data_IF_416414418586
#
_entry.id   IF_416414418586
#
_cell.length_a   1.000
_cell.length_b   1.000
_cell.length_c   1.000
_cell.angle_alpha   90.00
_cell.angle_beta   90.00
_cell.angle_gamma   90.00
#
_symmetry.space_group_name_H-M   'P 1'
#
loop_
_entity.id
_entity.type
_entity.pdbx_description
1 polymer ?
#
# COMPACT_ATOMS: atom_id res chain seq x y z
N UNK A 1 -14.32 0.75 19.06
CA UNK A 1 -13.74 1.94 19.64
C UNK A 1 -12.75 3.08 19.00
N UNK A 2 -13.98 3.80 17.71
CA UNK A 2 -13.08 5.19 17.20
C UNK A 2 -13.30 6.17 17.57
N UNK A 3 -12.47 6.55 18.79
CA UNK A 3 -11.93 7.37 19.07
C UNK A 3 -11.90 8.42 18.00
N UNK A 4 -11.99 9.36 17.16
CA UNK A 4 -10.74 10.37 16.47
C UNK A 4 -10.64 11.12 17.01
N UNK A 5 -9.16 10.50 17.74
CA UNK A 5 -7.89 11.32 18.54
C UNK A 5 -7.46 12.23 17.97
N UNK A 6 -7.28 13.62 18.58
CA UNK A 6 -6.96 14.91 18.55
C UNK A 6 -5.22 14.44 17.97
N UNK A 7 -4.63 13.13 18.54
CA UNK A 7 -3.34 12.67 18.58
C UNK A 7 -3.48 11.89 17.71
N UNK A 8 -2.57 11.45 16.07
CA UNK A 8 -2.60 10.58 15.47
C UNK A 8 -1.38 9.56 16.40
N UNK A 9 -1.40 8.28 16.42
CA UNK A 9 -0.14 7.09 16.66
C UNK A 9 1.05 7.17 16.56
N UNK A 10 2.17 7.11 16.75
CA UNK A 10 3.43 7.30 16.51
C UNK A 10 3.15 5.92 15.54
N UNK A 11 4.15 6.23 14.18
CA UNK A 11 4.35 5.23 13.07
C UNK A 11 5.66 4.68 13.18
N UNK A 12 5.70 3.22 13.77
CA UNK A 12 7.04 2.67 14.18
C UNK A 12 7.98 2.44 12.16
N UNK A 13 7.02 2.64 11.39
CA UNK A 13 7.99 2.31 10.56
C UNK A 13 8.29 3.68 9.78
N UNK A 14 8.15 4.91 10.13
CA UNK A 14 8.61 5.97 10.19
C UNK A 14 9.48 6.54 11.07
N UNK A 15 9.58 6.11 11.59
CA UNK A 15 10.42 6.27 13.05
C UNK A 15 11.75 5.21 12.28
N UNK A 16 11.76 4.31 12.03
CA UNK A 16 12.91 3.30 11.99
C UNK A 16 13.17 3.95 10.14
N UNK A 17 12.21 4.53 9.56
CA UNK A 17 13.35 4.83 7.87
C UNK A 17 13.88 6.47 8.64
N UNK A 18 13.55 7.11 9.57
CA UNK A 18 14.24 8.53 9.76
C UNK A 18 15.73 7.72 10.82
N UNK A 19 15.57 7.00 11.49
CA UNK A 19 17.12 6.78 11.94
C UNK A 19 18.10 6.12 11.34
N UNK A 20 17.50 5.01 10.33
CA UNK A 20 18.55 4.63 8.47
C UNK A 20 18.82 6.19 7.96
N UNK A 21 18.78 7.29 7.95
CA UNK A 21 19.24 8.37 7.57
C UNK A 21 18.90 8.75 6.28
N UNK A 22 19.47 9.66 5.46
CA UNK A 22 19.05 10.11 4.00
C UNK A 22 19.91 8.38 2.95
N UNK A 23 19.19 8.79 2.25
CA UNK A 23 19.64 7.73 0.82
C UNK A 23 20.55 8.91 0.09
N UNK A 24 21.44 8.47 -0.84
CA UNK A 24 21.78 9.19 -1.74
C UNK A 24 21.38 10.08 -2.49
N UNK A 25 21.69 11.42 -2.16
CA UNK A 25 20.46 12.25 -2.86
C UNK A 25 20.15 12.85 -2.18
N UNK A 26 19.95 13.03 -0.54
CA UNK A 26 19.41 13.14 0.71
C UNK A 26 17.84 13.33 0.71
N UNK A 27 16.93 12.54 0.14
CA UNK A 27 16.14 11.68 0.48
C UNK A 27 15.99 10.78 1.45
N UNK A 28 14.71 11.00 2.30
CA UNK A 28 14.20 10.13 3.72
C UNK A 28 13.59 8.48 2.76
N UNK A 29 14.21 7.42 2.93
CA UNK A 29 13.22 6.37 2.54
C UNK A 29 11.48 6.41 2.58
N UNK A 30 11.08 5.49 2.14
CA UNK A 30 9.06 5.39 2.11
C UNK A 30 9.07 6.62 2.03
N UNK A 31 8.80 7.80 1.81
CA UNK A 31 8.05 8.81 1.62
C UNK A 31 7.79 9.19 0.39
N UNK A 32 6.60 10.03 0.28
CA UNK A 32 5.69 9.92 -1.21
C UNK A 32 6.61 11.24 -1.55
N UNK A 33 6.78 11.09 -2.78
CA UNK A 33 7.50 12.18 -3.81
C UNK A 33 6.26 12.69 -4.56
N UNK A 34 7.05 13.50 -5.52
CA UNK A 34 6.13 15.08 -5.87
C UNK A 34 5.46 14.53 -7.26
N UNK A 35 6.11 13.16 -7.78
CA UNK A 35 5.28 12.64 -8.91
C UNK A 35 4.28 11.39 -8.37
N UNK A 36 4.51 10.71 -7.06
CA UNK A 36 2.95 10.18 -6.43
C UNK A 36 2.24 11.42 -5.71
N UNK A 37 2.59 12.40 -5.32
CA UNK A 37 1.30 13.65 -4.80
C UNK A 37 0.75 14.38 -6.18
N UNK A 38 1.46 14.10 -7.26
CA UNK A 38 1.11 14.52 -8.46
C UNK A 38 -0.56 13.26 -9.31
N UNK A 39 -0.01 12.15 -9.02
CA UNK A 39 -0.66 11.05 -9.06
C UNK A 39 -1.79 10.91 -8.50
N UNK A 40 -1.52 11.29 -7.30
CA UNK A 40 -2.83 11.23 -6.12
C UNK A 40 -4.02 12.25 -6.62
N UNK A 41 -3.03 13.61 -6.77
CA UNK A 41 -3.88 14.66 -7.42
C UNK A 41 -4.98 13.93 -8.80
N UNK A 42 -4.01 13.67 -9.36
CA UNK A 42 -4.81 13.03 -10.72
C UNK A 42 -5.82 11.87 -10.53
N UNK A 43 -6.25 11.09 -9.44
CA UNK A 43 -7.16 10.02 -9.33
C UNK A 43 -7.91 10.96 -8.71
N UNK A 44 -8.07 11.88 -7.87
CA UNK A 44 -8.56 12.85 -7.19
C UNK A 44 -9.43 13.27 -8.25
N UNK A 45 -9.10 13.94 -9.31
CA UNK A 45 -9.61 14.96 -10.69
C UNK A 45 -10.88 13.41 -10.95
N UNK A 46 -10.11 12.10 -11.28
CA UNK A 46 -10.96 11.03 -12.05
C UNK A 46 -11.72 10.77 -11.23
N UNK A 47 -12.44 10.88 -9.51
CA UNK A 47 -13.44 10.53 -8.66
C UNK A 47 -14.36 11.52 -8.37
N UNK A 48 -13.54 13.00 -8.52
CA UNK A 48 -14.60 14.13 -8.99
C UNK A 48 -15.28 13.95 -9.95
N UNK A 49 -14.89 14.12 -11.59
CA UNK A 49 -15.50 13.74 -13.22
C UNK A 49 -16.75 12.40 -12.60
N UNK A 50 -16.09 11.18 -11.99
CA UNK A 50 -16.90 10.22 -12.02
C UNK A 50 -18.01 10.96 -10.64
N UNK A 51 -17.33 10.50 -9.56
CA UNK A 51 -18.70 11.02 -8.42
C UNK A 51 -19.23 11.89 -7.97
N UNK A 52 -18.98 13.14 -8.28
CA UNK A 52 -19.57 14.18 -8.41
C UNK A 52 -19.93 14.45 -9.76
N UNK A 53 -19.45 14.94 -10.94
CA UNK A 53 -19.95 15.17 -12.15
C UNK A 53 -20.92 14.74 -12.89
N UNK A 54 -20.80 13.13 -13.10
CA UNK A 54 -21.43 12.21 -13.94
C UNK A 54 -22.62 11.50 -13.34
N UNK A 55 -21.97 11.05 -11.56
CA UNK A 55 -22.81 10.25 -10.89
C UNK A 55 -23.98 10.92 -10.21
N UNK A 56 -22.93 12.58 -10.13
CA UNK A 56 -24.34 13.53 -8.73
C UNK A 56 -24.58 12.76 -8.12
N UNK A 57 -23.80 12.39 -7.09
CA UNK A 57 -24.14 11.70 -5.42
C UNK A 57 -24.40 13.36 -5.12
N UNK A 58 -24.67 14.47 -5.32
CA UNK A 58 -25.19 15.46 -3.99
C UNK A 58 -23.89 15.50 -3.07
N UNK A 59 -23.06 15.94 -3.92
CA UNK A 59 -21.04 16.13 -3.30
C UNK A 59 -20.82 16.88 -3.59
N UNK A 60 -20.69 18.35 -3.17
CA UNK A 60 -19.99 19.57 -4.31
C UNK A 60 -18.94 19.75 -2.99
N UNK A 61 -18.75 19.82 -1.89
CA UNK A 61 -17.69 20.08 -1.17
C UNK A 61 -17.45 19.21 -0.16
N UNK A 62 -15.92 18.80 0.77
CA UNK A 62 -15.84 17.99 1.44
C UNK A 62 -17.07 17.88 2.54
N UNK A 63 -17.61 17.12 2.95
CA UNK A 63 -18.24 16.93 4.30
C UNK A 63 -17.69 15.49 4.85
N UNK A 64 -17.19 15.64 6.38
CA UNK A 64 -16.76 14.50 7.10
C UNK A 64 -18.29 13.85 7.37
N UNK A 65 -19.38 14.07 7.52
CA UNK A 65 -20.61 13.41 7.76
C UNK A 65 -20.75 12.76 6.64
N UNK A 66 -20.32 13.25 5.07
CA UNK A 66 -20.74 12.05 4.00
C UNK A 66 -19.53 11.34 3.02
N UNK A 67 -18.20 11.90 3.84
CA UNK A 67 -17.40 11.16 3.48
C UNK A 67 -15.79 10.86 4.67
N UNK A 68 -15.49 9.41 4.47
CA UNK A 68 -14.86 8.94 5.52
C UNK A 68 -13.86 8.32 4.97
N UNK A 69 -12.64 8.90 5.90
CA UNK A 69 -11.15 8.70 5.15
C UNK A 69 -10.80 7.49 6.07
N UNK A 70 -9.71 5.97 5.44
CA UNK A 70 -8.89 5.88 6.15
C UNK A 70 -7.81 5.62 5.62
N UNK A 71 -6.85 5.12 6.42
CA UNK A 71 -5.39 5.26 5.88
C UNK A 71 -4.77 4.16 7.02
N UNK A 72 -3.62 3.51 6.32
CA UNK A 72 -2.56 2.98 7.41
C UNK A 72 -2.00 4.25 7.89
N UNK A 73 -1.29 3.75 9.17
CA UNK A 73 -0.89 5.03 9.74
C UNK A 73 0.97 5.04 9.39
N UNK A 74 0.79 5.20 8.11
CA UNK A 74 1.93 6.21 7.51
C UNK A 74 1.78 7.19 6.85
N UNK A 75 3.26 8.32 6.64
CA UNK A 75 2.97 9.73 6.38
C UNK A 75 2.87 9.72 4.77
N UNK A 76 3.10 8.74 3.97
CA UNK A 76 3.06 8.41 2.81
C UNK A 76 1.28 8.17 2.24
N UNK A 77 1.15 7.55 3.05
CA UNK A 77 -0.24 6.82 2.40
C UNK A 77 -1.30 7.72 3.15
N UNK A 78 -1.04 8.72 4.08
CA UNK A 78 -1.91 10.02 4.68
C UNK A 78 -1.76 11.35 3.67
N UNK A 79 -0.57 11.10 3.36
CA UNK A 79 -0.24 12.47 2.01
C UNK A 79 -0.75 12.25 0.90
N UNK A 80 -0.91 11.07 0.62
CA UNK A 80 -1.57 10.26 -0.60
C UNK A 80 -2.89 10.72 -0.57
N UNK A 81 -3.54 10.50 0.27
CA UNK A 81 -5.10 10.76 0.75
C UNK A 81 -5.45 12.33 0.68
N UNK A 82 -4.65 13.18 1.22
CA UNK A 82 -4.77 14.67 1.15
C UNK A 82 -4.07 14.78 -0.65
N UNK A 83 -3.48 14.14 -1.45
CA UNK A 83 -2.95 14.55 -2.99
C UNK A 83 -4.68 14.57 -3.36
N UNK A 84 -5.46 13.11 -3.31
CA UNK A 84 -6.63 12.46 -3.25
C UNK A 84 -7.89 13.39 -3.49
N UNK A 85 -7.80 14.57 -2.24
CA UNK A 85 -8.76 15.05 -1.74
C UNK A 85 -8.75 16.41 -2.34
N UNK A 86 -7.30 17.46 -2.78
CA UNK A 86 -6.60 18.06 -3.25
C UNK A 86 -7.54 18.21 -5.05
N UNK A 87 -7.14 17.10 -5.32
CA UNK A 87 -8.18 17.04 -7.09
C UNK A 87 -9.55 16.54 -6.84
N UNK A 88 -9.79 16.07 -5.74
CA UNK A 88 -11.27 15.95 -5.94
C UNK A 88 -12.13 16.88 -5.60
N UNK A 89 -11.99 17.63 -4.81
CA UNK A 89 -12.52 19.12 -4.26
C UNK A 89 -11.62 20.10 -4.04
N UNK A 90 -11.43 20.55 -5.40
CA UNK A 90 -10.48 21.85 -5.71
C UNK A 90 -10.76 23.15 -4.61
N UNK A 91 -10.02 23.71 -4.03
CA UNK A 91 -10.09 25.27 -3.30
C UNK A 91 -10.31 24.82 -1.81
N UNK A 92 -10.96 26.02 -1.29
CA UNK A 92 -11.06 25.81 -0.03
C UNK A 92 -12.21 25.33 0.33
N UNK A 93 -11.82 24.08 1.45
CA UNK A 93 -12.61 23.33 2.28
C UNK A 93 -12.88 23.94 3.17
N UNK A 94 -14.55 24.23 3.64
CA UNK A 94 -15.07 24.22 4.52
C UNK A 94 -14.98 23.87 5.64
N UNK A 95 -14.26 22.44 5.80
CA UNK A 95 -14.09 21.80 6.97
C UNK A 95 -12.65 21.10 6.92
N UNK A 96 -12.22 20.85 7.90
CA UNK A 96 -10.92 20.24 7.91
C UNK A 96 -11.38 18.39 7.85
N UNK A 97 -10.27 17.79 6.73
CA UNK A 97 -10.41 16.41 6.81
C UNK A 97 -10.22 16.08 8.01
N UNK A 98 -11.38 14.80 8.34
CA UNK A 98 -11.10 13.69 9.68
C UNK A 98 -10.01 12.58 8.59
N UNK A 99 -9.00 12.22 8.90
CA UNK A 99 -8.02 10.92 8.21
C UNK A 99 -8.09 10.35 9.47
N UNK A 100 -8.54 8.46 9.80
CA UNK A 100 -9.09 7.72 10.72
C UNK A 100 -7.74 6.87 10.65
N UNK A 101 -6.86 6.70 11.57
CA UNK A 101 -5.38 5.53 11.86
C UNK A 101 -5.73 5.23 12.85
N UNK A 102 -5.39 3.81 12.79
CA UNK A 102 -5.22 3.15 13.74
C UNK A 102 -3.32 3.21 14.14
N UNK A 103 -3.23 2.22 15.10
CA UNK A 103 -2.12 1.68 15.62
C UNK A 103 -1.53 0.89 15.16
N UNK A 104 -0.32 -0.01 14.44
CA UNK A 104 0.17 -1.29 14.07
C UNK A 104 0.00 -2.59 14.32
N UNK A 105 -0.85 -2.49 15.95
CA UNK A 105 -0.96 -3.64 15.99
C UNK A 105 -2.68 -3.67 15.83
N UNK A 106 -3.33 -3.10 15.67
CA UNK A 106 -4.32 -3.52 15.36
C UNK A 106 -5.02 -2.73 13.98
N UNK A 107 -3.55 -2.61 12.93
CA UNK A 107 -3.67 -2.57 11.66
C UNK A 107 -3.95 -3.61 10.87
N UNK A 108 -5.20 -3.37 9.75
CA UNK A 108 -6.13 -4.26 9.10
C UNK A 108 -5.82 -3.76 7.51
N UNK A 109 -5.18 -2.95 6.86
CA UNK A 109 -5.86 -2.48 6.09
C UNK A 109 -4.52 -3.32 5.42
N UNK A 110 -3.41 -4.37 5.75
CA UNK A 110 -2.30 -5.22 5.13
C UNK A 110 -1.91 -6.11 6.05
N UNK A 111 -1.70 -7.42 5.28
CA UNK A 111 -1.47 -8.57 5.96
C UNK A 111 -0.04 -7.91 7.51
N UNK A 112 -0.99 -7.92 8.61
CA UNK A 112 -0.03 -7.68 9.90
C UNK A 112 0.65 -8.92 10.39
N UNK A 113 1.57 -9.42 9.46
CA UNK A 113 2.46 -10.62 9.50
C UNK A 113 3.46 -10.14 11.39
N UNK A 114 3.65 -9.15 12.37
CA UNK A 114 4.28 -8.60 13.14
C UNK A 114 3.31 -8.54 14.48
N UNK A 115 1.81 -8.54 13.98
CA UNK A 115 0.76 -8.37 15.26
C UNK A 115 0.01 -10.18 15.10
N UNK A 116 -0.21 -9.88 14.34
CA UNK A 116 -0.96 -11.57 13.78
C UNK A 116 -0.35 -12.63 13.98
N UNK A 117 -0.43 -13.32 15.33
CA UNK A 117 0.23 -14.73 15.54
C UNK A 117 0.16 -15.55 14.13
N UNK A 118 -0.89 -15.74 14.31
CA UNK A 118 -1.59 -16.87 13.28
C UNK A 118 -1.10 -16.68 12.00
N UNK A 119 -0.65 -15.53 11.34
CA UNK A 119 -0.08 -15.17 10.07
C UNK A 119 1.46 -15.19 10.00
N UNK A 120 1.81 -14.45 11.21
CA UNK A 120 3.15 -14.70 11.10
C UNK A 120 3.87 -16.01 11.13
N UNK A 121 3.47 -17.03 12.00
CA UNK A 121 3.65 -18.35 11.39
C UNK A 121 3.26 -18.75 10.35
N UNK A 122 2.09 -18.57 9.48
CA UNK A 122 1.72 -19.27 7.99
C UNK A 122 3.22 -18.34 6.93
N UNK A 123 3.57 -16.98 7.44
CA UNK A 123 4.37 -16.43 6.71
C UNK A 123 5.80 -17.05 6.71
N UNK A 124 5.89 -17.11 8.12
CA UNK A 124 7.28 -17.78 8.11
C UNK A 124 7.95 -18.84 7.85
N UNK A 125 6.51 -19.79 7.28
CA UNK A 125 6.52 -21.09 7.05
C UNK A 125 6.92 -21.16 5.80
N UNK A 126 6.52 -20.18 4.74
CA UNK A 126 6.63 -19.54 3.49
C UNK A 126 7.86 -18.64 2.96
N UNK A 127 8.29 -17.79 4.07
CA UNK A 127 9.97 -17.31 4.00
C UNK A 127 11.37 -18.82 4.66
N UNK A 128 10.88 -19.73 4.80
CA UNK A 128 11.67 -20.77 5.04
C UNK A 128 12.26 -21.34 3.66
N UNK A 129 13.74 -21.21 3.68
CA UNK A 129 14.44 -21.70 2.47
C UNK A 129 14.67 -23.28 2.08
N UNK A 130 13.87 -24.05 3.48
CA UNK A 130 14.09 -25.08 2.86
C UNK A 130 12.92 -25.99 2.59
N UNK A 131 11.78 -24.81 2.79
CA UNK A 131 10.61 -24.86 2.33
C UNK A 131 10.22 -24.49 1.00
N UNK A 132 11.07 -23.65 0.52
CA UNK A 132 10.67 -23.11 -0.55
C UNK A 132 10.14 -23.77 -1.74
N UNK A 133 9.31 -24.03 -2.78
CA UNK A 133 9.32 -25.08 -4.15
C UNK A 133 10.29 -25.12 -4.76
N UNK A 134 10.13 -26.09 -5.62
CA UNK A 134 11.70 -25.82 -6.58
C UNK A 134 11.53 -24.76 -7.45
N UNK A 135 10.36 -24.44 -7.91
CA UNK A 135 10.31 -23.27 -9.00
C UNK A 135 10.53 -22.08 -8.40
N UNK A 136 10.47 -21.84 -7.22
CA UNK A 136 11.06 -20.48 -7.04
C UNK A 136 12.25 -20.46 -6.66
N UNK A 137 13.05 -21.53 -5.81
CA UNK A 137 14.66 -21.89 -6.17
C UNK A 137 15.11 -21.40 -7.73
N UNK A 138 14.52 -22.04 -8.79
CA UNK A 138 14.89 -22.00 -10.05
C UNK A 138 14.67 -20.58 -10.51
N UNK A 139 13.46 -20.29 -10.10
CA UNK A 139 13.44 -18.51 -10.45
C UNK A 139 14.89 -17.27 -9.70
N UNK A 140 14.66 -18.10 -8.85
CA UNK A 140 15.81 -17.46 -7.89
C UNK A 140 17.79 -17.55 -8.56
N UNK A 141 17.46 -18.45 -9.11
CA UNK A 141 18.96 -19.10 -9.22
C UNK A 141 19.10 -18.71 -11.11
N UNK A 142 18.26 -18.71 -11.78
CA UNK A 142 17.93 -17.87 -13.03
C UNK A 142 18.23 -16.52 -13.11
N UNK A 143 17.47 -15.72 -12.00
CA UNK A 143 17.31 -14.29 -11.70
C UNK A 143 19.20 -14.34 -11.45
N UNK A 144 19.58 -14.55 -10.49
CA UNK A 144 21.12 -14.66 -10.15
C UNK A 144 22.19 -14.53 -11.05
N UNK A 145 22.05 -15.78 -12.26
CA UNK A 145 22.48 -15.82 -13.41
C UNK A 145 22.27 -14.79 -14.43
N UNK A 146 21.14 -14.16 -14.72
CA UNK A 146 20.90 -13.29 -15.46
C UNK A 146 21.28 -11.69 -15.35
N UNK A 147 21.20 -11.53 -13.53
CA UNK A 147 21.60 -10.27 -13.07
C UNK A 147 23.44 -10.27 -12.76
N UNK A 148 23.63 -11.12 -13.03
CA UNK A 148 25.34 -11.46 -12.38
C UNK A 148 25.12 -11.23 -11.23
N UNK A 149 24.93 -11.60 -10.37
CA UNK A 149 24.59 -11.86 -9.06
C UNK A 149 24.71 -13.09 -8.23
N UNK A 150 25.42 -12.53 -6.99
CA UNK A 150 26.07 -14.17 -6.39
C UNK A 150 24.56 -14.42 -5.15
N UNK A 151 23.98 -15.71 -5.37
CA UNK A 151 22.98 -16.43 -5.10
C UNK A 151 22.80 -15.64 -3.64
N UNK A 152 24.20 -16.18 -2.81
CA UNK A 152 24.29 -15.74 -1.26
C UNK A 152 23.82 -14.48 -1.11
N UNK A 153 24.14 -13.71 -1.37
CA UNK A 153 23.66 -12.10 -1.24
C UNK A 153 22.69 -11.38 -2.17
N UNK A 154 22.25 -12.46 -3.58
CA UNK A 154 21.48 -11.53 -3.52
C UNK A 154 20.43 -11.16 -2.95
N UNK A 155 19.89 -10.30 -3.00
CA UNK A 155 18.29 -9.45 -2.52
C UNK A 155 16.67 -10.38 -2.69
N UNK A 156 15.93 -10.20 -1.78
CA UNK A 156 14.82 -10.53 -2.05
C UNK A 156 13.87 -10.03 -3.90
N UNK A 157 13.34 -11.09 -3.82
CA UNK A 157 12.93 -10.26 -5.54
C UNK A 157 11.77 -9.31 -5.39
N UNK A 158 11.32 -9.18 -4.05
CA UNK A 158 10.33 -7.94 -3.83
C UNK A 158 11.29 -6.88 -3.31
N UNK A 159 12.27 -6.73 -3.33
CA UNK A 159 13.09 -5.80 -3.04
C UNK A 159 14.00 -5.10 -4.11
N UNK A 160 14.36 -6.06 -4.94
CA UNK A 160 14.47 -5.98 -6.78
C UNK A 160 13.63 -5.05 -7.27
N UNK A 161 11.88 -5.99 -7.09
CA UNK A 161 11.04 -5.23 -7.84
C UNK A 161 10.86 -3.76 -7.30
N UNK A 162 10.61 -3.60 -5.96
CA UNK A 162 10.38 -2.46 -5.59
C UNK A 162 11.61 -1.02 -6.60
N UNK A 163 12.81 -1.55 -6.23
CA UNK A 163 13.93 -0.64 -6.86
C UNK A 163 13.76 -0.29 -8.38
N UNK A 164 13.03 -1.44 -8.63
CA UNK A 164 12.22 -1.06 -10.61
C UNK A 164 11.90 -0.06 -10.28
N UNK A 165 10.60 -0.37 -9.92
CA UNK A 165 9.58 0.24 -9.71
C UNK A 165 9.58 2.32 -9.75
N UNK A 166 10.51 2.01 -8.36
CA UNK A 166 10.87 3.46 -7.93
C UNK A 166 11.68 4.24 -9.13
N UNK A 167 12.95 3.48 -9.79
CA UNK A 167 13.28 3.57 -10.81
C UNK A 167 12.81 4.33 -12.16
N UNK A 168 11.37 3.23 -12.76
CA UNK A 168 10.85 3.99 -13.51
C UNK A 168 9.91 4.70 -13.26
N UNK A 169 9.00 5.25 -11.82
CA UNK A 169 8.41 6.31 -11.31
C UNK A 169 9.19 7.32 -11.52
N UNK A 170 10.26 7.34 -11.60
CA UNK A 170 10.77 8.81 -11.09
C UNK A 170 11.94 9.23 -12.46
N UNK A 171 11.17 8.20 -13.76
CA UNK A 171 12.33 8.02 -15.29
C UNK A 171 13.70 8.18 -15.16
N UNK A 172 14.11 7.56 -13.70
CA UNK A 172 15.33 7.34 -13.36
C UNK A 172 16.06 6.46 -14.15
N UNK A 173 17.76 6.19 -14.50
CA UNK A 173 18.29 5.36 -15.29
C UNK A 173 18.18 3.90 -14.23
N UNK A 174 17.83 2.80 -15.39
CA UNK A 174 17.90 2.03 -14.88
C UNK A 174 19.20 0.81 -15.41
N UNK A 175 20.04 -0.14 -14.38
CA UNK A 175 20.74 -0.81 -15.37
C UNK A 175 20.42 -1.29 -16.23
N UNK A 176 21.13 -1.70 -17.48
CA UNK A 176 20.62 -1.88 -19.08
C UNK A 176 20.17 -3.69 -18.19
N UNK A 177 20.93 -4.58 -17.31
CA UNK A 177 20.70 -6.28 -17.03
C UNK A 177 19.09 -5.88 -16.37
N UNK A 178 19.07 -4.94 -15.52
CA UNK A 178 17.82 -5.11 -15.19
C UNK A 178 16.34 -4.40 -16.24
N UNK A 179 16.52 -3.64 -16.99
CA UNK A 179 15.48 -3.30 -18.08
C UNK A 179 15.61 -4.90 -19.13
N UNK A 180 16.65 -5.47 -19.51
CA UNK A 180 16.93 -6.68 -20.62
C UNK A 180 15.58 -7.65 -20.02
N UNK A 181 15.78 -8.09 -18.78
CA UNK A 181 15.07 -9.01 -18.01
C UNK A 181 13.88 -8.64 -17.37
N UNK A 182 13.35 -7.00 -17.28
CA UNK A 182 11.82 -6.69 -16.48
C UNK A 182 11.09 -7.85 -16.62
N UNK A 183 10.46 -8.20 -17.81
CA UNK A 183 9.37 -9.25 -17.85
C UNK A 183 9.59 -10.68 -16.74
N UNK A 184 10.69 -11.04 -16.68
CA UNK A 184 11.30 -11.94 -15.95
C UNK A 184 11.34 -12.02 -14.44
N UNK A 185 11.75 -10.65 -14.04
CA UNK A 185 11.93 -10.15 -12.53
C UNK A 185 10.46 -10.35 -12.02
N UNK A 186 9.66 -9.60 -13.33
CA UNK A 186 7.69 -8.94 -12.76
C UNK A 186 7.22 -10.85 -12.30
N UNK A 187 6.99 -11.61 -13.52
CA UNK A 187 6.81 -12.81 -13.52
C UNK A 187 7.26 -13.78 -12.03
N UNK A 188 8.67 -13.38 -11.87
CA UNK A 188 9.31 -13.70 -10.42
C UNK A 188 8.58 -13.03 -9.21
N UNK A 189 8.59 -11.94 -9.25
CA UNK A 189 8.15 -11.07 -8.34
C UNK A 189 6.70 -11.43 -7.88
N UNK A 190 5.98 -11.85 -8.84
CA UNK A 190 4.56 -11.98 -9.31
C UNK A 190 3.83 -13.37 -8.74
N UNK A 191 5.07 -14.26 -9.01
CA UNK A 191 4.97 -15.92 -8.66
C UNK A 191 5.15 -15.81 -7.16
N UNK A 192 6.20 -15.23 -6.60
CA UNK A 192 6.85 -14.85 -5.21
C UNK A 192 5.92 -14.49 -4.34
N UNK A 193 5.10 -13.72 -4.44
CA UNK A 193 4.12 -12.80 -3.80
C UNK A 193 2.67 -13.80 -3.85
N UNK A 194 2.08 -14.75 -4.88
CA UNK A 194 1.03 -15.63 -4.95
C UNK A 194 1.89 -16.49 -3.55
N UNK A 195 2.76 -16.71 -3.67
CA UNK A 195 3.36 -18.07 -2.96
C UNK A 195 3.02 -17.79 -1.36
N UNK A 196 3.75 -16.49 -1.36
CA UNK A 196 3.74 -16.35 -0.03
C UNK A 196 2.66 -15.57 0.63
N UNK A 197 1.96 -15.19 -0.23
CA UNK A 197 0.39 -14.52 0.37
C UNK A 197 -0.88 -15.28 -0.24
N UNK A 198 -0.92 -15.92 -1.29
CA UNK A 198 -1.82 -16.29 -2.19
C UNK A 198 -2.28 -17.71 -2.29
N UNK A 199 -1.32 -18.59 -1.96
CA UNK A 199 -1.04 -20.06 -1.80
C UNK A 199 -2.11 -20.74 -1.05
N UNK A 200 -2.39 -19.98 -0.11
CA UNK A 200 -3.15 -20.83 1.18
C UNK A 200 -4.43 -20.19 1.77
N UNK A 201 -6.37 -20.44 1.48
CA UNK A 201 -7.05 -19.78 1.90
C UNK A 201 -6.85 -19.02 3.50
N UNK A 202 -6.15 -19.87 4.55
CA UNK A 202 -5.81 -19.32 5.38
C UNK A 202 -5.15 -18.12 5.63
N UNK A 203 -4.18 -18.12 4.59
CA UNK A 203 -2.75 -16.72 4.69
C UNK A 203 -4.12 -15.37 4.07
N UNK A 204 -5.16 -16.16 2.82
CA UNK A 204 -5.83 -14.98 2.90
C UNK A 204 -6.91 -14.23 4.02
N UNK A 205 -7.45 -15.55 4.66
CA UNK A 205 -8.35 -14.72 5.36
C UNK A 205 -7.79 -14.37 6.89
N UNK A 206 -6.33 -14.54 6.91
CA UNK A 206 -5.86 -13.77 8.21
C UNK A 206 -5.06 -12.44 7.65
N UNK A 207 -4.60 -12.53 6.74
CA UNK A 207 -4.28 -11.41 5.71
C UNK A 207 -5.17 -9.98 5.49
N UNK A 208 -5.87 -10.35 4.95
CA UNK A 208 -7.14 -9.77 4.38
C UNK A 208 -8.54 -9.69 5.10
N UNK A 209 -9.08 -10.72 5.88
CA UNK A 209 -10.01 -10.89 5.62
C UNK A 209 -11.17 -9.68 6.73
N UNK A 210 -10.17 -9.37 7.51
CA UNK A 210 -10.61 -8.36 8.56
C UNK A 210 -11.03 -6.63 7.47
N UNK A 211 -10.06 -6.59 6.94
CA UNK A 211 -10.27 -5.50 5.87
C UNK A 211 -11.62 -5.87 5.07
N UNK A 212 -11.88 -6.80 4.14
CA UNK A 212 -12.74 -7.49 3.78
C UNK A 212 -14.06 -7.33 4.41
N UNK A 213 -14.40 -7.78 5.66
CA UNK A 213 -15.54 -7.59 6.12
C UNK A 213 -15.58 -6.50 6.83
N UNK A 214 -14.44 -5.25 7.22
CA UNK A 214 -14.94 -3.76 7.40
C UNK A 214 -15.70 -2.99 6.13
N UNK A 215 -14.90 -3.76 4.77
CA UNK A 215 -15.92 -2.85 3.97
C UNK A 215 -17.15 -3.47 3.75
N UNK A 216 -17.24 -4.88 3.48
CA UNK A 216 -18.46 -5.29 3.92
C UNK A 216 -19.72 -4.35 4.61
N UNK A 217 -19.31 -4.69 5.82
CA UNK A 217 -19.85 -3.82 6.74
C UNK A 217 -20.49 -2.60 6.46
N UNK A 218 -19.42 -1.29 6.15
CA UNK A 218 -19.78 -0.25 5.34
C UNK A 218 -20.71 -0.14 3.96
N UNK A 219 -20.97 -1.02 3.54
CA UNK A 219 -21.52 -1.33 2.51
C UNK A 219 -22.75 -1.43 3.13
N UNK A 220 -23.02 -2.55 3.79
CA UNK A 220 -24.56 -2.88 4.61
C UNK A 220 -24.91 -2.12 5.39
N UNK A 221 -24.25 -1.08 6.08
CA UNK A 221 -24.77 0.30 6.94
C UNK A 221 -25.11 1.18 6.10
N UNK A 222 -24.48 1.32 4.73
CA UNK A 222 -24.68 2.52 3.66
C UNK A 222 -26.33 2.50 2.97
N UNK A 223 -26.42 0.98 2.90
CA UNK A 223 -27.69 0.40 2.55
C UNK A 223 -29.07 0.42 3.39
N UNK A 224 -28.82 -0.26 4.34
CA UNK A 224 -29.81 0.00 5.57
C UNK A 224 -29.94 1.57 5.63
N UNK A 225 -29.50 2.42 5.81
CA UNK A 225 -29.35 3.83 6.97
C UNK A 225 -29.76 4.91 5.43
N UNK A 226 -30.16 4.66 4.34
CA UNK A 226 -29.79 5.17 2.85
C UNK A 226 -28.87 6.65 3.30
N UNK A 227 -27.80 6.63 3.66
CA UNK A 227 -26.72 7.18 4.08
C UNK A 227 -25.57 6.91 2.98
N UNK A 228 -25.45 7.27 1.97
CA UNK A 228 -24.30 7.45 1.09
C UNK A 228 -22.94 7.81 1.94
N UNK A 229 -22.57 7.12 2.47
CA UNK A 229 -20.87 6.99 3.20
C UNK A 229 -19.37 6.35 1.68
N UNK A 230 -19.09 7.31 1.23
CA UNK A 230 -18.39 7.08 0.43
C UNK A 230 -17.02 6.53 1.34
N UNK A 231 -16.88 5.77 1.12
CA UNK A 231 -15.21 5.19 1.99
C UNK A 231 -13.97 5.37 1.00
N UNK A 232 -12.86 6.08 1.32
CA UNK A 232 -11.94 5.49 0.57
C UNK A 232 -10.78 5.26 1.37
N UNK A 233 -10.22 4.12 0.77
CA UNK A 233 -8.85 3.13 1.01
C UNK A 233 -8.12 3.50 0.48
N UNK A 234 -6.93 3.69 1.15
CA UNK A 234 -5.31 3.88 0.68
C UNK A 234 -4.48 3.19 1.38
N UNK A 235 -3.60 2.33 0.90
CA UNK A 235 -3.16 1.24 1.64
C UNK A 235 -1.68 1.38 1.29
#
# INVERSE_FOLDING_TARGET
>A
NQNGTKYRPKSIQDEYYRELGFLPGGATRGKLTVFGQLDGYRIGNIFRNLYIDSLSLGIKNFDNKKIRLYSTNYDRTIESIRCVLAGMFPGKTTERAIIYTTEQTNEIHYPNYQFCKKYSHLWELRMNKTEMPEEQIKYREILAHKLELNLNIMPLISDIWDEIHVLRGHHANMPMKFQRHINFIEQYALSSFKFQHLSDPKSIYYGCGLALKKIVNILKDSTLNNKFKTGYYIS
#
